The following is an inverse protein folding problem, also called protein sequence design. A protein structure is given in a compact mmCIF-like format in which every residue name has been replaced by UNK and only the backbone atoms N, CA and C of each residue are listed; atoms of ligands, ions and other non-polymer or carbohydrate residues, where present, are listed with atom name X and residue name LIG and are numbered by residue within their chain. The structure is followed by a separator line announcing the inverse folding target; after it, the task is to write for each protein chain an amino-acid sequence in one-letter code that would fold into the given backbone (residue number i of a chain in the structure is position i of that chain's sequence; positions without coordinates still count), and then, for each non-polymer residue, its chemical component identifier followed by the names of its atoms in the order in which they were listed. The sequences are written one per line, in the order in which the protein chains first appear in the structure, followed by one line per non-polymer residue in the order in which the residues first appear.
data_IF_591743923721
#
_entry.id   IF_591743923721
#
_cell.length_a   1.000
_cell.length_b   1.000
_cell.length_c   1.000
_cell.angle_alpha   90.00
_cell.angle_beta   90.00
_cell.angle_gamma   90.00
#
_symmetry.space_group_name_H-M   'P 1'
#
loop_
_entity.id
_entity.type
_entity.pdbx_description
1 polymer ?
#
# COMPACT_ATOMS: atom_id res chain seq x y z
N UNK A 1 29.58 0.40 -10.38
CA UNK A 1 30.03 0.42 -8.95
C UNK A 1 28.98 -0.21 -7.78
N UNK A 2 28.30 -1.11 -7.37
CA UNK A 2 27.08 -1.02 -6.40
C UNK A 2 27.98 0.27 -4.91
N UNK A 3 27.32 1.32 -4.90
CA UNK A 3 27.70 2.05 -3.82
C UNK A 3 27.65 1.76 -2.86
N UNK A 4 29.03 2.37 -2.22
CA UNK A 4 29.41 1.76 -0.57
C UNK A 4 28.37 1.97 0.35
N UNK A 5 28.43 1.74 2.11
CA UNK A 5 27.77 2.07 2.64
C UNK A 5 27.70 3.55 3.35
N UNK A 6 29.08 4.24 2.78
CA UNK A 6 29.38 4.91 3.27
C UNK A 6 29.30 6.27 2.21
N UNK A 7 28.38 6.13 1.29
CA UNK A 7 27.29 6.78 0.14
C UNK A 7 26.02 6.89 0.46
N UNK A 8 25.24 5.64 1.11
CA UNK A 8 23.95 5.71 1.32
C UNK A 8 23.61 5.71 2.91
N UNK A 9 24.78 5.47 3.75
CA UNK A 9 23.99 5.12 5.15
C UNK A 9 23.60 7.27 5.62
N UNK A 10 24.23 7.86 5.07
CA UNK A 10 23.97 9.06 5.89
C UNK A 10 22.68 9.58 4.84
N UNK A 11 22.51 9.44 3.95
CA UNK A 11 21.25 9.25 3.02
C UNK A 11 19.53 8.74 4.30
N UNK A 12 20.46 7.28 4.21
CA UNK A 12 19.22 7.00 5.04
C UNK A 12 19.08 7.46 6.59
N UNK A 13 20.13 7.68 7.07
CA UNK A 13 19.84 8.09 8.90
C UNK A 13 18.93 9.41 8.52
N UNK A 14 19.96 10.30 7.64
CA UNK A 14 18.17 11.04 7.15
C UNK A 14 17.27 11.24 7.29
N UNK A 15 17.11 10.49 6.60
CA UNK A 15 15.33 9.69 5.83
C UNK A 15 14.73 9.14 7.08
N UNK A 16 15.57 8.75 8.29
CA UNK A 16 15.13 7.76 9.25
C UNK A 16 15.17 8.43 10.70
N UNK A 17 15.93 10.07 10.41
CA UNK A 17 15.93 10.64 12.11
C UNK A 17 14.79 11.01 12.05
N UNK A 18 13.91 11.25 11.28
CA UNK A 18 12.57 12.37 11.61
C UNK A 18 11.38 10.70 12.21
N UNK A 19 11.04 11.04 12.60
CA UNK A 19 9.37 9.52 13.66
C UNK A 19 8.28 11.01 12.40
N UNK A 20 7.61 10.30 12.16
CA UNK A 20 6.47 10.10 11.70
C UNK A 20 5.09 11.27 12.80
N UNK A 21 4.94 12.51 12.42
CA UNK A 21 4.69 13.26 13.05
C UNK A 21 3.44 13.41 11.77
N UNK A 22 2.15 13.10 12.68
CA UNK A 22 1.10 13.56 11.32
C UNK A 22 0.60 14.18 12.26
N UNK A 23 -0.74 15.89 11.98
CA UNK A 23 -1.06 16.75 12.34
C UNK A 23 -2.23 15.80 13.39
N UNK A 24 -2.61 16.30 14.29
CA UNK A 24 -3.35 16.22 15.14
C UNK A 24 -4.70 17.35 15.08
N UNK A 25 -5.40 17.40 14.05
CA UNK A 25 -6.41 18.78 14.10
C UNK A 25 -7.45 18.73 14.82
N UNK A 26 -7.29 19.55 15.56
CA UNK A 26 -9.19 19.23 16.11
C UNK A 26 -9.53 20.79 16.03
N UNK A 27 -11.01 21.23 15.32
CA UNK A 27 -11.44 22.08 14.79
C UNK A 27 -11.52 22.24 13.48
N UNK A 28 -12.38 23.10 13.17
CA UNK A 28 -12.65 23.53 11.35
C UNK A 28 -11.87 24.60 10.65
N UNK A 29 -10.37 23.87 10.58
CA UNK A 29 -9.63 24.15 10.17
C UNK A 29 -9.59 24.08 8.35
N UNK A 30 -9.98 24.80 7.65
CA UNK A 30 -10.06 24.45 6.27
C UNK A 30 -8.99 23.45 5.58
N UNK A 31 -8.77 22.09 5.44
CA UNK A 31 -7.41 21.38 5.00
C UNK A 31 -7.33 20.42 5.50
N UNK A 32 -7.62 19.68 6.78
CA UNK A 32 -7.79 18.29 7.18
C UNK A 32 -7.94 16.95 5.92
N UNK A 33 -7.67 16.73 5.62
CA UNK A 33 -8.11 15.02 4.74
C UNK A 33 -7.78 13.84 5.35
N UNK A 34 -8.42 13.22 6.50
CA UNK A 34 -8.75 12.48 7.11
C UNK A 34 -9.02 12.22 8.53
N UNK A 35 -10.03 11.54 8.25
CA UNK A 35 -10.82 11.35 9.72
C UNK A 35 -12.10 11.80 9.64
N UNK A 36 -13.33 10.99 9.98
CA UNK A 36 -14.45 12.32 10.28
C UNK A 36 -14.72 11.78 11.48
N UNK A 37 -14.48 13.15 12.93
CA UNK A 37 -14.69 13.18 14.04
C UNK A 37 -16.18 12.19 14.59
N UNK A 38 -15.70 11.15 15.31
CA UNK A 38 -17.23 10.72 15.60
C UNK A 38 -17.19 11.42 17.11
N UNK A 39 -18.62 11.53 17.24
CA UNK A 39 -19.01 11.99 18.30
C UNK A 39 -20.07 10.98 19.38
N UNK A 40 -19.96 10.19 20.15
CA UNK A 40 -20.11 9.30 20.68
C UNK A 40 -20.86 9.73 22.10
N UNK A 41 -22.26 9.79 21.94
CA UNK A 41 -23.86 10.29 22.83
C UNK A 41 -24.00 9.20 23.26
N UNK A 42 -24.25 9.20 24.20
CA UNK A 42 -24.95 8.61 25.79
C UNK A 42 -26.61 8.20 25.42
N UNK A 43 -27.42 7.38 25.33
CA UNK A 43 -28.67 7.53 24.99
C UNK A 43 -29.40 8.95 25.47
N UNK A 44 -29.29 9.65 26.68
CA UNK A 44 -29.83 10.44 26.99
C UNK A 44 -29.77 11.42 26.13
N UNK A 45 -28.42 11.98 25.86
CA UNK A 45 -27.91 13.06 24.96
C UNK A 45 -28.33 12.76 23.68
N UNK A 46 -27.95 11.63 22.82
CA UNK A 46 -28.51 11.44 21.83
C UNK A 46 -30.36 11.75 21.36
N UNK A 47 -31.10 11.32 22.58
CA UNK A 47 -32.61 11.88 22.66
C UNK A 47 -32.85 12.88 22.55
N UNK A 48 -31.74 13.77 23.57
CA UNK A 48 -31.86 15.21 23.73
C UNK A 48 -32.09 16.07 22.29
N UNK A 49 -30.74 15.30 21.66
CA UNK A 49 -30.03 15.78 19.99
C UNK A 49 -31.47 16.09 19.24
N UNK A 50 -32.15 14.60 19.50
CA UNK A 50 -33.34 14.42 18.24
C UNK A 50 -34.70 15.34 18.33
N UNK A 51 -34.57 16.20 19.42
CA UNK A 51 -35.50 16.84 19.91
C UNK A 51 -35.14 18.59 19.50
N UNK A 52 -33.76 18.88 19.15
CA UNK A 52 -33.26 19.87 18.85
C UNK A 52 -33.69 19.71 17.16
N UNK A 53 -34.15 21.49 17.01
CA UNK A 53 -34.82 22.03 15.10
C UNK A 53 -33.88 21.75 14.52
N UNK A 54 -33.93 21.85 13.21
CA UNK A 54 -33.03 21.77 11.82
C UNK A 54 -32.13 23.18 12.36
N UNK A 55 -31.20 23.56 11.82
CA UNK A 55 -29.95 24.89 12.29
C UNK A 55 -29.65 25.18 13.11
N UNK A 56 -30.12 24.59 14.43
CA UNK A 56 -29.58 25.14 15.95
C UNK A 56 -28.03 24.76 15.95
N UNK A 57 -27.08 25.61 15.75
CA UNK A 57 -25.85 25.26 15.87
C UNK A 57 -25.22 24.72 17.55
N UNK A 58 -24.55 23.89 17.55
CA UNK A 58 -24.70 23.09 19.02
C UNK A 58 -23.08 23.28 19.06
N UNK A 59 -22.65 24.02 20.37
CA UNK A 59 -21.50 23.93 20.78
C UNK A 59 -21.35 23.06 21.58
N UNK A 60 -19.99 22.22 21.74
CA UNK A 60 -19.15 21.32 22.35
C UNK A 60 -17.97 21.76 22.86
N UNK A 61 -17.97 22.02 23.89
CA UNK A 61 -16.43 22.25 25.27
C UNK A 61 -15.82 21.06 25.80
N UNK A 62 -14.89 21.15 26.29
CA UNK A 62 -14.62 19.88 26.59
C UNK A 62 -13.12 19.73 26.69
N UNK A 63 -12.38 19.28 27.88
CA UNK A 63 -11.20 18.79 27.73
C UNK A 63 -10.47 17.62 27.16
N UNK A 64 -9.42 17.17 26.10
CA UNK A 64 -9.39 16.53 25.47
C UNK A 64 -7.97 15.43 25.90
N UNK A 65 -8.55 14.54 26.81
CA UNK A 65 -7.48 13.76 27.23
C UNK A 65 -6.14 13.50 26.45
N UNK A 66 -4.92 13.98 27.48
CA UNK A 66 -3.61 13.74 26.54
C UNK A 66 -3.65 12.71 25.54
N UNK A 67 -3.32 12.52 24.47
CA UNK A 67 -3.06 11.58 23.24
C UNK A 67 -2.17 10.28 23.42
N UNK A 68 -3.07 9.00 23.27
CA UNK A 68 -1.77 8.28 23.42
C UNK A 68 -0.71 7.95 21.97
N UNK A 69 0.70 8.38 22.45
CA UNK A 69 1.12 8.24 21.81
C UNK A 69 1.09 6.81 21.19
N UNK A 70 1.40 6.62 20.09
CA UNK A 70 1.98 5.05 19.10
C UNK A 70 2.83 5.71 18.11
N UNK A 71 3.33 4.43 17.34
CA UNK A 71 4.63 4.52 16.77
C UNK A 71 4.25 3.94 15.82
N UNK A 72 4.89 3.59 14.07
CA UNK A 72 4.69 3.16 13.27
C UNK A 72 6.21 3.48 12.57
N UNK A 73 6.84 2.39 11.69
CA UNK A 73 7.91 2.45 11.25
C UNK A 73 7.60 1.91 9.35
N UNK A 74 8.06 2.47 8.30
CA UNK A 74 8.49 1.86 7.02
C UNK A 74 9.70 0.93 6.80
N UNK A 75 9.48 0.31 6.77
CA UNK A 75 10.83 -0.47 6.15
C UNK A 75 11.20 -0.37 4.53
N UNK A 76 12.62 0.20 4.17
CA UNK A 76 12.85 0.68 2.87
C UNK A 76 14.02 -0.03 2.67
N UNK A 77 14.27 -1.09 1.58
CA UNK A 77 15.17 -1.38 1.21
C UNK A 77 15.77 -1.17 -0.44
N UNK A 78 16.39 -0.37 -1.00
CA UNK A 78 16.97 -0.09 -1.91
C UNK A 78 18.29 -0.69 -2.72
N UNK A 79 17.59 -0.90 -3.83
CA UNK A 79 18.82 -2.15 -4.82
C UNK A 79 19.13 -0.91 -5.94
N UNK A 80 20.34 -0.45 -5.72
CA UNK A 80 20.85 0.64 -6.99
C UNK A 80 21.08 0.18 -8.13
N UNK A 81 20.46 1.33 -9.24
CA UNK A 81 20.45 1.13 -10.05
C UNK A 81 22.02 1.01 -11.48
N UNK A 82 22.23 0.59 -12.19
CA UNK A 82 23.59 0.17 -12.73
C UNK A 82 23.76 0.93 -14.08
N UNK A 83 22.33 1.53 -14.56
CA UNK A 83 22.64 2.37 -15.55
C UNK A 83 23.18 3.59 -15.26
N UNK A 84 24.14 4.74 -15.29
CA UNK A 84 24.37 6.07 -14.58
C UNK A 84 23.37 7.19 -15.37
N UNK A 85 22.37 6.63 -16.73
CA UNK A 85 21.42 7.62 -17.33
C UNK A 85 20.27 7.40 -16.85
N UNK A 86 19.83 6.16 -16.29
CA UNK A 86 18.82 5.47 -15.50
C UNK A 86 18.36 5.48 -13.84
N UNK A 87 19.82 5.34 -13.68
CA UNK A 87 19.58 4.63 -11.63
C UNK A 87 19.02 5.91 -11.03
N UNK A 88 19.20 7.25 -11.45
CA UNK A 88 17.73 8.40 -11.01
C UNK A 88 16.37 8.15 -10.98
N UNK A 89 15.83 7.08 -11.93
CA UNK A 89 15.02 6.48 -11.65
C UNK A 89 14.72 5.67 -10.76
N UNK A 90 13.73 4.98 -10.52
CA UNK A 90 13.04 4.21 -9.89
C UNK A 90 11.88 3.42 -10.08
N UNK A 91 11.39 2.10 -9.91
CA UNK A 91 10.60 1.64 -9.57
C UNK A 91 10.22 1.04 -8.19
N UNK A 92 8.90 1.40 -7.73
CA UNK A 92 9.08 0.89 -5.92
C UNK A 92 7.87 -0.63 -6.00
N UNK A 93 8.36 -1.47 -5.52
CA UNK A 93 7.30 -3.07 -5.01
C UNK A 93 7.48 -2.78 -3.85
N UNK A 94 6.12 -2.55 -3.33
CA UNK A 94 5.65 -2.45 -1.73
C UNK A 94 4.00 -3.32 -1.60
N UNK A 95 4.33 -3.32 0.45
CA UNK A 95 3.15 -4.02 0.79
C UNK A 95 3.23 -3.23 1.70
N UNK A 96 2.19 -3.55 2.72
CA UNK A 96 1.81 -3.18 4.32
C UNK A 96 2.32 -3.98 5.11
N UNK A 97 3.33 -4.07 6.43
CA UNK A 97 3.86 -4.53 7.45
C UNK A 97 2.74 -4.77 8.26
N UNK A 98 2.05 -4.10 8.74
CA UNK A 98 1.46 -4.03 9.48
C UNK A 98 0.07 -4.88 9.75
N UNK A 99 -1.16 -5.46 10.50
CA UNK A 99 -2.14 -6.06 10.99
C UNK A 99 -3.09 -5.29 12.05
N UNK A 100 -4.29 -5.65 11.78
CA UNK A 100 -5.02 -5.26 12.85
C UNK A 100 -5.00 -5.53 14.37
N UNK A 101 -4.15 -6.96 14.52
CA UNK A 101 -3.96 -7.07 16.15
C UNK A 101 -4.61 -7.46 16.82
N UNK A 102 -4.51 -6.55 18.02
CA UNK A 102 -5.57 -7.68 19.33
C UNK A 102 -7.03 -7.04 19.07
N UNK A 103 -7.81 -7.55 18.47
CA UNK A 103 -9.52 -6.87 18.63
C UNK A 103 -10.28 -7.50 19.12
N UNK A 104 -11.52 -7.54 19.08
CA UNK A 104 -12.23 -8.05 19.77
C UNK A 104 -12.20 -9.80 19.40
N UNK A 105 -13.05 -10.66 20.33
CA UNK A 105 -12.67 -11.61 19.99
C UNK A 105 -13.60 -12.16 19.24
N UNK A 106 -13.22 -13.36 17.94
CA UNK A 106 -14.17 -13.99 17.05
C UNK A 106 -13.76 -15.08 17.53
N UNK A 107 -15.00 -16.20 17.99
CA UNK A 107 -15.17 -17.37 18.22
C UNK A 107 -13.98 -17.89 19.29
N UNK A 108 -13.51 -16.55 19.84
CA UNK A 108 -12.25 -17.32 21.27
C UNK A 108 -11.07 -16.72 20.97
N UNK A 109 -10.72 -16.37 19.80
CA UNK A 109 -9.55 -15.71 19.12
C UNK A 109 -9.61 -14.26 19.17
N UNK A 110 -8.75 -13.60 20.06
CA UNK A 110 -8.71 -11.83 19.48
C UNK A 110 -7.87 -11.44 18.88
N UNK A 111 -6.69 -12.34 18.13
CA UNK A 111 -5.61 -12.05 17.59
C UNK A 111 -5.60 -12.11 16.00
N UNK A 112 -5.96 -10.80 15.27
CA UNK A 112 -6.05 -10.44 13.76
C UNK A 112 -4.75 -10.94 13.19
N UNK A 113 -4.00 -12.23 12.64
CA UNK A 113 -2.92 -12.45 12.64
C UNK A 113 -2.19 -11.82 11.05
N UNK A 114 -3.18 -11.69 9.51
CA UNK A 114 -2.92 -11.14 9.02
C UNK A 114 -2.19 -11.86 7.69
N UNK A 115 -2.27 -13.14 7.65
CA UNK A 115 -1.61 -14.23 7.21
C UNK A 115 -1.65 -13.79 5.68
N UNK A 116 -2.39 -13.53 5.09
CA UNK A 116 -3.40 -13.01 3.61
C UNK A 116 -3.20 -11.52 3.46
N UNK A 117 -3.67 -10.51 4.49
CA UNK A 117 -3.65 -9.22 4.77
C UNK A 117 -2.43 -8.63 5.71
N UNK A 118 -1.26 -8.60 6.02
CA UNK A 118 -0.59 -8.32 4.26
C UNK A 118 0.67 -8.82 4.55
N UNK A 119 0.74 -10.18 4.92
CA UNK A 119 1.97 -10.87 5.24
C UNK A 119 2.31 -11.23 3.83
N UNK A 120 1.54 -11.91 3.08
CA UNK A 120 1.36 -12.74 1.82
C UNK A 120 1.76 -11.64 0.77
N UNK A 121 1.85 -10.37 0.82
CA UNK A 121 2.34 -9.29 0.23
C UNK A 121 3.58 -9.30 0.58
N UNK A 122 4.41 -8.79 2.19
CA UNK A 122 5.73 -8.74 2.47
C UNK A 122 5.94 -9.70 1.86
N UNK A 123 5.50 -10.86 2.00
CA UNK A 123 6.43 -12.23 1.79
C UNK A 123 6.94 -11.77 -0.28
N UNK A 124 6.11 -11.10 -0.72
CA UNK A 124 6.15 -11.35 -2.47
C UNK A 124 7.40 -9.92 -2.12
N UNK A 125 7.21 -8.65 -1.82
CA UNK A 125 8.61 -7.72 -1.85
C UNK A 125 9.83 -8.87 -1.34
N UNK A 126 10.18 -9.08 -0.36
CA UNK A 126 10.59 -10.09 0.33
C UNK A 126 11.81 -11.31 -0.94
N UNK A 127 10.25 -11.74 -1.26
CA UNK A 127 11.36 -12.72 -2.38
C UNK A 127 11.52 -11.97 -3.55
N UNK A 128 10.79 -10.95 -4.41
CA UNK A 128 11.11 -10.37 -5.59
C UNK A 128 12.79 -9.34 -4.74
N UNK A 129 12.82 -8.96 -3.72
CA UNK A 129 14.37 -8.18 -3.40
C UNK A 129 15.09 -9.17 -3.63
N UNK A 130 14.80 -10.50 -3.11
CA UNK A 130 16.45 -11.56 -2.90
C UNK A 130 16.30 -11.85 -4.38
N UNK A 131 16.03 -12.40 -5.26
CA UNK A 131 16.39 -12.59 -6.76
C UNK A 131 16.45 -11.70 -7.56
N UNK A 132 16.02 -10.00 -7.24
CA UNK A 132 16.59 -8.97 -8.15
C UNK A 132 18.10 -8.95 -7.64
N UNK A 133 18.30 -8.76 -6.60
CA UNK A 133 19.43 -8.86 -5.83
C UNK A 133 20.59 -9.84 -5.88
N UNK A 134 19.84 -11.40 -6.43
CA UNK A 134 21.02 -12.47 -6.72
C UNK A 134 20.92 -12.11 -8.44
N UNK A 135 20.58 -11.27 -9.33
CA UNK A 135 20.54 -11.43 -10.27
C UNK A 135 21.47 -9.96 -10.81
N UNK A 136 21.54 -9.60 -12.23
CA UNK A 136 22.28 -8.35 -12.65
C UNK A 136 21.08 -6.94 -12.13
N UNK A 137 22.69 -6.36 -11.81
CA UNK A 137 22.10 -5.17 -11.16
C UNK A 137 21.17 -4.24 -11.96
N UNK A 138 19.80 -4.32 -11.89
CA UNK A 138 18.91 -3.45 -13.14
C UNK A 138 19.43 -2.18 -13.58
N UNK A 139 18.96 -1.68 -14.59
CA UNK A 139 19.38 -0.36 -14.81
C UNK A 139 18.56 0.72 -13.98
N UNK A 140 17.87 0.86 -14.00
CA UNK A 140 16.79 1.63 -12.58
C UNK A 140 16.79 1.40 -11.08
N UNK A 141 16.86 2.12 -10.55
CA UNK A 141 16.89 1.99 -8.84
C UNK A 141 15.59 1.32 -8.55
N UNK A 142 15.36 0.05 -7.94
CA UNK A 142 14.42 -0.66 -6.98
C UNK A 142 14.16 -0.40 -5.55
N UNK A 143 13.53 0.27 -5.36
CA UNK A 143 12.74 0.46 -4.07
C UNK A 143 12.03 -0.97 -3.26
N UNK A 144 11.97 -1.38 -2.29
CA UNK A 144 11.53 -2.12 -1.63
C UNK A 144 10.94 -1.84 -0.50
N UNK A 145 9.64 -1.61 -0.56
CA UNK A 145 8.72 -0.66 0.30
C UNK A 145 8.05 -1.86 1.43
N UNK A 146 8.30 -1.58 2.94
CA UNK A 146 7.17 -2.06 3.80
C UNK A 146 6.75 -1.27 4.77
N UNK A 147 5.38 -0.52 4.02
CA UNK A 147 4.70 0.81 4.86
C UNK A 147 4.03 -0.07 5.84
N UNK A 148 4.33 0.87 7.24
CA UNK A 148 3.58 0.94 8.51
C UNK A 148 2.13 1.66 8.62
N UNK A 149 1.61 0.57 9.11
CA UNK A 149 -0.08 1.12 9.63
C UNK A 149 -0.88 1.68 8.48
N UNK A 150 -0.95 0.79 7.33
CA UNK A 150 -1.81 0.77 6.32
C UNK A 150 -3.28 0.61 7.06
N UNK A 151 -3.68 0.19 7.94
CA UNK A 151 -4.93 -0.50 8.84
C UNK A 151 -5.50 0.46 9.70
N UNK A 152 -4.92 1.44 10.09
CA UNK A 152 -5.02 3.00 10.41
C UNK A 152 -5.52 4.02 9.25
N UNK A 153 -5.71 3.95 8.05
CA UNK A 153 -5.49 4.20 6.51
C UNK A 153 -4.53 4.94 6.14
N UNK A 154 -3.38 4.34 5.84
CA UNK A 154 -2.42 4.45 4.94
C UNK A 154 -1.43 5.65 5.48
N UNK A 155 -1.13 5.39 7.37
CA UNK A 155 0.13 6.79 7.59
C UNK A 155 0.75 6.13 6.73
N UNK A 156 1.98 4.87 6.98
CA UNK A 156 3.33 4.71 6.12
C UNK A 156 3.52 5.09 5.19
N UNK A 157 2.58 5.11 3.72
CA UNK A 157 2.56 5.12 2.57
C UNK A 157 2.28 7.25 2.66
N UNK A 158 1.70 7.56 3.42
CA UNK A 158 1.56 9.17 3.25
C UNK A 158 3.20 9.74 4.05
N UNK A 159 3.57 9.15 4.95
CA UNK A 159 5.09 9.21 5.21
C UNK A 159 5.67 9.47 4.02
N UNK A 160 6.04 8.33 3.69
CA UNK A 160 6.86 7.74 2.20
C UNK A 160 6.65 9.03 0.89
N UNK A 161 5.43 9.25 0.68
CA UNK A 161 5.27 9.93 -0.16
C UNK A 161 5.63 12.25 -0.04
N UNK A 162 5.27 12.08 1.08
CA UNK A 162 5.93 13.47 1.78
C UNK A 162 7.50 13.53 2.11
N UNK A 163 7.86 12.28 2.54
CA UNK A 163 9.80 12.17 2.38
C UNK A 163 9.60 11.14 1.76
N UNK A 164 9.95 11.44 0.45
CA UNK A 164 10.49 10.18 -0.65
C UNK A 164 11.96 10.22 -0.55
N UNK A 165 12.83 8.81 -0.89
CA UNK A 165 13.65 8.95 -0.72
C UNK A 165 14.97 9.47 -2.10
N UNK A 166 13.68 9.37 -3.09
CA UNK A 166 13.84 10.22 -4.90
C UNK A 166 12.96 11.88 -4.86
N UNK A 167 13.31 12.71 -6.00
CA UNK A 167 12.05 13.11 -6.33
C UNK A 167 10.85 12.33 -7.14
N UNK A 168 10.06 12.94 -6.69
CA UNK A 168 8.46 11.85 -6.41
C UNK A 168 8.67 11.80 -8.49
N UNK A 169 8.57 12.77 -9.14
CA UNK A 169 8.76 12.42 -10.81
C UNK A 169 9.52 11.49 -11.13
N UNK A 170 10.53 10.89 -10.49
CA UNK A 170 11.70 9.69 -10.53
C UNK A 170 11.03 8.38 -10.42
N UNK A 171 10.04 8.58 -9.67
CA UNK A 171 9.37 7.10 -9.28
C UNK A 171 8.23 6.94 -10.75
N UNK A 172 8.84 5.73 -11.72
CA UNK A 172 8.42 5.51 -13.11
C UNK A 172 7.15 4.28 -11.99
N UNK A 173 6.90 4.10 -11.28
CA UNK A 173 5.86 3.21 -10.71
C UNK A 173 5.91 2.68 -9.56
N UNK A 174 4.55 2.19 -9.37
CA UNK A 174 4.41 1.42 -7.84
C UNK A 174 3.20 0.21 -8.31
N UNK A 175 4.09 -1.23 -7.74
CA UNK A 175 3.29 -2.45 -7.34
C UNK A 175 3.30 -2.80 -6.27
N UNK A 176 2.00 -2.05 -5.55
CA UNK A 176 1.54 -3.03 -4.01
C UNK A 176 1.59 -4.29 -4.45
N UNK A 177 1.88 -5.19 -3.47
CA UNK A 177 1.42 -6.60 -3.44
C UNK A 177 0.27 -6.35 -2.23
N UNK A 178 -0.65 -7.37 -2.09
CA UNK A 178 -1.77 -7.28 -0.89
C UNK A 178 -2.61 -8.62 -1.06
N UNK A 179 -2.98 -9.05 -0.88
CA UNK A 179 -3.44 -10.24 -0.21
C UNK A 179 -3.51 -11.19 -1.39
N UNK A 180 -2.27 -11.70 -1.72
CA UNK A 180 -1.85 -12.74 -2.74
C UNK A 180 -1.78 -14.25 -2.35
N UNK A 181 -2.50 -14.36 -0.88
CA UNK A 181 -1.91 -15.71 -0.60
C UNK A 181 -2.88 -16.99 -0.97
N UNK A 182 -4.22 -16.36 -1.41
CA UNK A 182 -5.04 -17.30 -1.95
C UNK A 182 -5.43 -16.89 -3.28
N UNK A 183 -6.38 -17.82 -3.91
CA UNK A 183 -6.47 -17.63 -5.58
C UNK A 183 -8.03 -17.11 -4.97
N UNK A 184 -7.55 -16.40 -6.35
CA UNK A 184 -9.66 -16.09 -6.67
C UNK A 184 -10.24 -16.53 -7.94
N UNK A 185 -11.26 -16.98 -7.32
CA UNK A 185 -12.21 -17.98 -8.07
C UNK A 185 -12.87 -17.28 -9.48
N UNK A 186 -12.78 -16.29 -9.31
CA UNK A 186 -13.42 -15.65 -10.65
C UNK A 186 -11.99 -15.28 -11.79
N UNK A 187 -10.62 -15.84 -11.34
CA UNK A 187 -9.85 -15.71 -12.34
C UNK A 187 -9.32 -17.11 -12.58
N UNK A 188 -8.26 -17.15 -13.49
CA UNK A 188 -7.79 -18.78 -13.95
C UNK A 188 -6.29 -18.82 -12.28
N UNK A 189 -6.10 -20.16 -12.47
CA UNK A 189 -5.32 -20.58 -11.42
C UNK A 189 -4.16 -20.39 -11.54
N UNK A 190 -2.98 -19.60 -10.21
CA UNK A 190 -2.03 -18.91 -10.19
C UNK A 190 -1.77 -17.74 -11.11
N UNK A 191 -2.90 -16.92 -11.12
CA UNK A 191 -3.47 -15.04 -11.61
C UNK A 191 -3.54 -14.28 -10.87
N UNK A 192 -2.85 -13.36 -10.54
CA UNK A 192 -3.38 -12.20 -9.98
C UNK A 192 -3.94 -11.23 -10.74
N UNK A 193 -4.64 -10.44 -10.30
CA UNK A 193 -5.16 -9.48 -10.86
C UNK A 193 -4.72 -8.13 -10.43
N UNK A 194 -5.03 -6.78 -11.51
CA UNK A 194 -4.77 -5.63 -10.77
C UNK A 194 -5.49 -4.61 -10.55
N UNK A 195 -5.38 -3.93 -9.40
CA UNK A 195 -6.41 -2.66 -9.77
C UNK A 195 -6.09 -1.89 -10.27
N UNK A 196 -6.95 -0.95 -11.00
CA UNK A 196 -7.32 0.22 -12.11
C UNK A 196 -6.39 -0.26 -12.86
N UNK A 197 -6.39 -1.73 -13.56
CA UNK A 197 -5.67 -1.98 -14.95
C UNK A 197 -6.06 -1.36 -15.89
N UNK A 198 -7.33 -1.19 -16.09
CA UNK A 198 -7.53 0.13 -17.05
C UNK A 198 -7.62 1.25 -17.16
N UNK A 199 -6.72 1.94 -15.96
CA UNK A 199 -6.31 3.47 -15.95
C UNK A 199 -5.16 3.69 -16.03
N UNK A 200 -4.26 3.10 -16.59
CA UNK A 200 -2.98 3.18 -17.18
C UNK A 200 -2.96 2.32 -18.46
N UNK A 201 -1.15 2.04 -19.17
CA UNK A 201 -0.84 1.34 -19.75
C UNK A 201 0.00 0.30 -19.04
N UNK A 202 0.46 0.68 -17.84
CA UNK A 202 1.22 -0.19 -16.90
C UNK A 202 0.86 -2.19 -16.88
N UNK A 203 -0.58 -2.65 -16.90
CA UNK A 203 -1.34 -3.56 -16.04
C UNK A 203 -1.15 -4.49 -17.63
N UNK A 204 -1.78 -4.06 -18.79
CA UNK A 204 -1.50 -4.01 -20.43
C UNK A 204 -0.35 -4.71 -20.37
N UNK A 205 0.85 -3.88 -20.21
CA UNK A 205 2.15 -4.23 -20.74
C UNK A 205 2.99 -5.51 -19.86
N UNK A 206 2.40 -5.14 -18.44
CA UNK A 206 3.20 -6.48 -17.37
C UNK A 206 2.32 -7.85 -18.08
N UNK A 207 1.61 -8.04 -18.42
CA UNK A 207 0.57 -9.01 -19.22
C UNK A 207 1.58 -9.48 -20.32
N UNK A 208 1.50 -8.49 -21.02
CA UNK A 208 2.57 -9.25 -22.68
C UNK A 208 3.88 -9.47 -22.59
N UNK A 209 4.06 -9.40 -21.17
CA UNK A 209 5.99 -9.66 -20.72
C UNK A 209 5.87 -10.90 -19.88
N UNK A 210 4.58 -11.23 -19.85
CA UNK A 210 4.49 -12.89 -18.98
C UNK A 210 3.97 -12.86 -17.81
N UNK A 211 3.44 -11.50 -17.36
CA UNK A 211 2.34 -11.12 -16.02
C UNK A 211 1.16 -12.29 -16.46
N UNK A 212 1.06 -13.34 -15.53
CA UNK A 212 -0.04 -13.68 -14.90
C UNK A 212 -0.91 -12.79 -14.07
N UNK A 213 -1.29 -11.82 -14.79
CA UNK A 213 -1.93 -10.25 -14.59
C UNK A 213 -3.00 -10.55 -15.47
N UNK A 214 -4.26 -9.75 -14.56
CA UNK A 214 -5.74 -9.24 -15.56
C UNK A 214 -6.44 -8.46 -15.08
N UNK A 215 -7.42 -8.03 -15.50
CA UNK A 215 -7.91 -6.78 -14.46
C UNK A 215 -8.40 -7.13 -13.12
N UNK A 216 -9.09 -6.06 -12.14
CA UNK A 216 -9.79 -6.83 -10.98
C UNK A 216 -10.94 -7.06 -11.52
N UNK A 217 -11.19 -8.43 -10.83
CA UNK A 217 -12.75 -8.69 -11.43
C UNK A 217 -13.88 -8.89 -10.16
N UNK A 218 -13.65 -7.91 -9.37
CA UNK A 218 -14.55 -7.38 -8.36
C UNK A 218 -14.91 -5.61 -8.45
N UNK A 219 -15.14 -4.99 -9.40
CA UNK A 219 -15.07 -3.69 -9.80
C UNK A 219 -16.07 -2.80 -8.77
N UNK A 220 -16.78 -3.36 -8.37
CA UNK A 220 -17.63 -2.82 -7.27
C UNK A 220 -17.01 -2.60 -5.59
N UNK A 221 -16.34 -3.73 -5.75
CA UNK A 221 -15.23 -2.98 -4.38
C UNK A 221 -14.51 -2.01 -4.13
N UNK A 222 -14.24 -1.15 -5.55
CA UNK A 222 -13.25 -0.18 -5.62
C UNK A 222 -12.12 -0.27 -4.91
N UNK A 223 -11.37 -1.50 -5.23
CA UNK A 223 -10.46 -1.65 -4.43
C UNK A 223 -8.81 -0.73 -4.97
N UNK A 224 -8.89 -0.09 -6.43
CA UNK A 224 -7.99 0.25 -6.10
C UNK A 224 -7.70 1.50 -5.44
N UNK A 225 -9.17 2.28 -4.67
CA UNK A 225 -8.98 3.40 -3.71
C UNK A 225 -8.77 3.01 -2.61
N UNK A 226 -8.78 1.54 -2.07
CA UNK A 226 -8.36 0.67 -0.94
C UNK A 226 -7.38 0.85 -0.36
N UNK A 227 -6.19 0.92 -0.35
CA UNK A 227 -4.65 0.50 -0.17
C UNK A 227 -3.85 1.86 -0.67
N UNK A 228 -2.45 1.77 0.25
CA UNK A 228 -1.37 2.19 0.46
C UNK A 228 -0.79 2.85 -1.30
N UNK A 229 -1.59 2.38 -2.17
CA UNK A 229 -0.96 2.53 -3.75
C UNK A 229 -1.82 3.90 -3.91
N UNK A 230 -2.95 3.97 -3.62
CA UNK A 230 -4.05 5.03 -3.57
C UNK A 230 -3.33 6.31 -3.56
N UNK A 231 -2.82 6.25 -2.18
CA UNK A 231 -2.20 7.56 -1.95
C UNK A 231 -0.69 8.55 -2.68
N UNK A 232 0.02 7.14 -3.55
CA UNK A 232 0.44 7.29 -4.27
C UNK A 232 0.20 7.95 -5.92
N UNK A 233 -1.28 7.39 -5.90
CA UNK A 233 -1.74 7.23 -7.39
C UNK A 233 -2.28 9.13 -6.68
N UNK A 234 -2.85 9.09 -5.93
CA UNK A 234 -3.28 10.85 -5.87
C UNK A 234 -2.38 12.06 -6.03
N UNK A 235 -1.36 11.57 -6.17
CA UNK A 235 -0.15 12.50 -6.53
C UNK A 235 0.61 12.50 -7.68
N UNK A 236 -0.13 11.51 -8.59
CA UNK A 236 0.05 11.47 -10.24
C UNK A 236 1.00 10.20 -10.55
N UNK A 237 1.94 9.20 -9.69
CA UNK A 237 2.61 7.90 -9.78
C UNK A 237 1.69 7.18 -10.20
N UNK A 238 2.34 6.38 -11.41
CA UNK A 238 1.28 5.22 -11.33
C UNK A 238 1.75 4.21 -10.76
N UNK A 239 1.15 4.06 -10.00
CA UNK A 239 0.51 3.10 -8.66
C UNK A 239 -0.51 2.21 -8.33
N UNK A 240 -0.51 0.59 -8.55
CA UNK A 240 -1.30 0.10 -8.30
C UNK A 240 -1.74 -1.20 -7.58
N UNK A 241 -2.28 -1.27 -6.73
CA UNK A 241 -2.25 -3.02 -6.20
C UNK A 241 -2.49 -3.97 -7.41
N UNK A 242 -1.58 -5.11 -7.11
CA UNK A 242 -1.45 -6.54 -6.97
C UNK A 242 -1.91 -7.76 -6.21
N UNK A 243 -3.34 -8.32 -6.42
CA UNK A 243 -3.55 -8.79 -5.43
C UNK A 243 -4.09 -10.51 -5.81
N UNK A 244 -4.72 -10.93 -4.73
CA UNK A 244 -5.77 -12.26 -5.92
C UNK A 244 -6.97 -12.45 -4.69
N UNK A 245 -7.07 -11.33 -3.83
CA UNK A 245 -8.04 -11.13 -2.93
C UNK A 245 -9.50 -11.79 -3.54
N UNK A 246 -10.20 -12.93 -3.25
CA UNK A 246 -11.71 -13.34 -3.72
C UNK A 246 -12.47 -12.98 -3.09
N UNK A 247 -12.65 -12.37 -2.06
CA UNK A 247 -13.87 -11.95 -1.28
C UNK A 247 -13.87 -13.29 -0.35
N UNK A 248 -13.03 -13.72 0.29
CA UNK A 248 -13.39 -14.59 1.16
C UNK A 248 -13.96 -14.09 2.87
N UNK A 249 -14.75 -15.03 3.26
CA UNK A 249 -15.15 -14.58 4.58
C UNK A 249 -14.09 -14.50 5.56
N UNK A 250 -12.68 -14.67 5.63
CA UNK A 250 -12.02 -13.88 6.42
C UNK A 250 -11.09 -12.98 6.63
N UNK A 251 -11.30 -11.99 5.73
CA UNK A 251 -11.06 -10.61 5.90
C UNK A 251 -11.17 -9.59 7.22
N UNK A 252 -10.06 -9.11 7.29
CA UNK A 252 -10.56 -8.99 8.83
C UNK A 252 -11.19 -9.44 9.83
N UNK A 253 -10.14 -11.06 9.92
CA UNK A 253 -11.08 -11.89 10.89
C UNK A 253 -9.77 -12.24 11.83
N UNK A 254 -9.78 -13.02 13.07
CA UNK A 254 -8.21 -13.98 13.40
C UNK A 254 -8.01 -15.21 12.44
N UNK A 255 -9.16 -15.77 11.56
CA UNK A 255 -8.73 -16.69 11.16
C UNK A 255 -8.38 -16.66 9.48
N UNK A 256 -7.76 -15.26 9.39
CA UNK A 256 -6.53 -14.51 8.45
C UNK A 256 -5.66 -15.09 8.36
N UNK A 257 -5.30 -16.53 8.94
CA UNK A 257 -4.21 -17.62 9.32
C UNK A 257 -3.28 -18.06 8.64
N UNK A 258 -2.06 -18.57 9.02
CA UNK A 258 -1.33 -19.35 8.07
C UNK A 258 -1.89 -20.59 7.16
N UNK A 259 -3.01 -21.26 7.80
CA UNK A 259 -3.04 -22.78 7.44
C UNK A 259 -4.60 -22.09 5.94
N UNK A 260 -4.90 -20.80 5.78
CA UNK A 260 -5.88 -20.34 4.60
C UNK A 260 -5.10 -20.19 3.55
N UNK A 261 -3.76 -20.30 3.76
CA UNK A 261 -2.31 -19.68 2.29
C UNK A 261 -2.14 -20.76 1.75
N UNK A 262 -2.86 -20.70 0.17
CA UNK A 262 -2.55 -21.54 -0.82
C UNK A 262 -0.84 -20.89 -1.11
N UNK A 263 0.08 -21.98 -0.41
CA UNK A 263 1.26 -21.27 -0.94
C UNK A 263 2.14 -21.99 -2.51
N UNK A 264 1.32 -23.00 -2.89
CA UNK A 264 1.38 -22.95 -4.33
C UNK A 264 1.00 -22.10 -5.17
N UNK A 265 -0.30 -21.50 -4.88
CA UNK A 265 -0.83 -20.49 -5.62
C UNK A 265 0.21 -19.29 -5.34
N UNK A 266 0.95 -18.52 -4.49
CA UNK A 266 1.36 -17.50 -3.86
C UNK A 266 2.70 -17.49 -4.95
N UNK A 267 3.28 -18.71 -4.46
CA UNK A 267 4.94 -19.09 -5.58
C UNK A 267 4.42 -18.85 -6.59
N UNK A 268 3.49 -19.73 -7.05
CA UNK A 268 3.51 -19.32 -8.78
C UNK A 268 2.96 -17.73 -9.09
N UNK A 269 2.49 -17.15 -8.59
CA UNK A 269 1.86 -15.88 -8.70
C UNK A 269 2.92 -14.92 -8.70
N UNK A 270 3.71 -14.94 -7.46
CA UNK A 270 5.10 -14.40 -7.20
C UNK A 270 6.49 -14.62 -8.27
N UNK A 271 6.25 -15.79 -8.71
CA UNK A 271 7.07 -16.07 -9.78
C UNK A 271 6.85 -15.63 -10.77
N UNK A 272 5.69 -15.42 -11.59
CA UNK A 272 4.81 -14.87 -12.66
C UNK A 272 5.43 -13.56 -13.14
N UNK A 273 6.01 -12.61 -11.62
CA UNK A 273 6.00 -11.13 -11.61
C UNK A 273 7.49 -10.99 -11.46
N UNK A 274 8.52 -12.33 -11.62
CA UNK A 274 9.54 -11.78 -11.73
C UNK A 274 10.31 -11.15 -12.95
N UNK A 275 10.07 -12.10 -14.18
CA UNK A 275 9.84 -11.12 -15.21
C UNK A 275 9.70 -10.09 -15.76
N UNK A 276 8.30 -9.70 -15.64
CA UNK A 276 7.60 -8.41 -16.31
C UNK A 276 8.36 -7.47 -15.38
N UNK A 277 8.55 -7.36 -13.99
CA UNK A 277 9.42 -6.50 -12.75
C UNK A 277 10.56 -6.10 -13.36
N UNK A 278 11.69 -7.38 -13.76
CA UNK A 278 12.91 -7.04 -14.79
C UNK A 278 12.89 -6.08 -15.55
N UNK A 279 11.89 -7.11 -16.48
CA UNK A 279 12.14 -6.20 -17.47
C UNK A 279 11.11 -4.29 -17.30
N UNK A 280 10.51 -4.51 -16.35
CA UNK A 280 10.28 -3.09 -16.17
C UNK A 280 11.57 -2.32 -15.31
N UNK A 281 12.25 -3.10 -14.92
CA UNK A 281 13.53 -2.50 -14.20
C UNK A 281 14.67 -1.75 -15.50
N UNK A 282 14.69 -2.54 -16.41
CA UNK A 282 15.85 -2.82 -17.32
C UNK A 282 14.84 -1.98 -18.47
N UNK A 283 14.11 -1.70 -18.92
CA UNK A 283 13.69 -1.31 -20.24
C UNK A 283 13.20 0.53 -20.28
N UNK A 284 13.17 0.93 -21.33
CA UNK A 284 12.96 2.47 -21.46
C UNK A 284 11.61 3.18 -21.29
N UNK A 285 10.46 2.00 -20.77
CA UNK A 285 9.28 2.02 -20.78
C UNK A 285 9.27 3.07 -19.54
N UNK A 286 7.82 3.80 -20.04
CA UNK A 286 7.53 4.64 -18.62
C UNK A 286 5.86 4.78 -18.96
N UNK A 287 5.48 3.76 -17.83
CA UNK A 287 3.38 4.52 -17.53
C UNK A 287 3.26 5.70 -18.08
N UNK A 288 1.92 5.54 -18.33
CA UNK A 288 0.82 7.08 -18.36
C UNK A 288 -0.74 6.45 -17.91
N UNK A 289 -0.85 7.34 -17.39
CA UNK A 289 -2.47 7.55 -17.15
C UNK A 289 -2.98 7.45 -18.21
N UNK A 290 -4.23 6.82 -18.81
CA UNK A 290 -5.29 6.64 -19.56
C UNK A 290 -5.76 7.91 -19.41
N UNK A 291 -6.26 8.93 -20.47
CA UNK A 291 -6.69 10.01 -20.36
C UNK A 291 -7.96 10.00 -19.80
N UNK A 292 -7.80 11.00 -18.73
CA UNK A 292 -9.10 10.98 -17.66
C UNK A 292 -9.53 10.43 -17.06
N UNK A 293 -8.06 9.64 -16.69
CA UNK A 293 -8.27 8.49 -15.19
C UNK A 293 -7.06 8.64 -14.40
N UNK A 294 -6.50 9.67 -14.69
CA UNK A 294 -5.43 10.26 -13.61
C UNK A 294 -5.97 10.02 -12.07
N UNK A 295 -5.85 9.38 -11.14
CA UNK A 295 -6.64 10.07 -9.89
C UNK A 295 -6.25 11.34 -9.43
N UNK A 296 -4.60 11.72 -9.77
CA UNK A 296 -4.70 13.74 -9.29
C UNK A 296 -5.24 14.23 -9.96
N UNK A 297 -6.44 14.45 -10.84
CA UNK A 297 -7.29 14.52 -11.94
C UNK A 297 -8.59 14.98 -11.11
N UNK A 298 -8.92 13.79 -10.09
CA UNK A 298 -10.46 13.33 -9.84
C UNK A 298 -10.00 14.73 -8.49
#
# INVERSE_FOLDING_TARGET
MIATPAEWQPRWERFAARMPELPTSFGAASGSSGGGSAILLNTAAANAMQQIPDGVVIQISGSLAPPEIKHTWNVVGELAGSDPKRRHEAISLSAHMDHLGVRRPVAGDSIYNGADDDASGVIAVLELARVLSAGPAPKRTVYFVAYGSEEQGGLGSRYFIEHPPLPLENLVANLQFEMIGRPDPKVAAHTLWLTGFERSNLGPELAQRGARLVADPHPQENFFQRSDNYILAKRGIIAHTVSSYGLHEEYHQPNDDITRIDFAHMTAAINAMHKPVVWLANSNFKPAWVAGKNPAEE
#
